data_IF_683770549167
#
_entry.id   IF_683770549167
#
_cell.length_a   1.000
_cell.length_b   1.000
_cell.length_c   1.000
_cell.angle_alpha   90.00
_cell.angle_beta   90.00
_cell.angle_gamma   90.00
#
_symmetry.space_group_name_H-M   'P 1'
#
loop_
_entity.id
_entity.type
_entity.pdbx_description
1 polymer ?
#
# COMPACT_ATOMS: atom_id res chain seq x y z
N UNK A 1 -0.78 35.39 -6.80
CA UNK A 1 -1.24 36.13 -7.31
C UNK A 1 -0.81 38.01 -7.18
N UNK A 2 -0.51 38.27 -5.76
CA UNK A 2 0.32 39.48 -6.26
C UNK A 2 1.58 39.87 -6.52
N UNK A 3 2.15 38.64 -6.46
CA UNK A 3 3.44 38.54 -7.44
C UNK A 3 3.25 39.12 -8.88
N UNK A 4 2.32 38.79 -9.46
CA UNK A 4 1.77 39.42 -11.03
C UNK A 4 0.91 40.31 -11.16
N UNK A 5 0.62 40.49 -9.84
CA UNK A 5 -0.59 42.04 -9.96
C UNK A 5 -0.93 42.67 -8.56
N UNK A 6 -0.30 43.17 -8.25
CA UNK A 6 0.06 44.14 -6.86
C UNK A 6 -1.36 44.69 -6.48
N UNK A 7 -1.72 45.27 -7.20
CA UNK A 7 -3.44 45.74 -6.94
C UNK A 7 -4.44 45.17 -6.47
N UNK A 8 -4.67 43.30 -6.27
CA UNK A 8 -5.73 42.42 -5.75
C UNK A 8 -5.45 42.84 -4.81
N UNK A 9 -6.84 42.82 -3.96
CA UNK A 9 -6.89 42.18 -2.19
C UNK A 9 -7.55 40.54 -2.75
N UNK A 10 -7.69 40.30 -1.10
CA UNK A 10 -8.66 39.17 -0.99
C UNK A 10 -10.29 39.69 -1.61
N UNK A 11 -10.80 40.12 -1.61
CA UNK A 11 -11.92 40.28 -2.51
C UNK A 11 -11.86 40.39 -3.69
N UNK A 12 -10.80 40.23 -4.02
CA UNK A 12 -10.63 40.12 -5.72
C UNK A 12 -10.49 38.79 -6.40
N UNK A 13 -10.85 37.95 -4.98
CA UNK A 13 -10.47 36.38 -4.79
C UNK A 13 -11.59 35.31 -5.04
N UNK A 14 -11.93 34.68 -6.19
CA UNK A 14 -13.17 33.52 -5.27
C UNK A 14 -12.50 32.34 -5.49
N UNK A 15 -12.68 31.49 -4.21
CA UNK A 15 -12.66 30.04 -4.13
C UNK A 15 -13.09 29.24 -5.55
N UNK A 16 -12.24 28.30 -5.79
CA UNK A 16 -12.77 27.59 -6.86
C UNK A 16 -13.59 26.71 -6.59
N UNK A 17 -14.74 26.22 -6.51
CA UNK A 17 -15.64 25.60 -6.26
C UNK A 17 -15.92 23.90 -6.42
N UNK A 18 -14.79 23.57 -7.64
CA UNK A 18 -14.30 22.47 -8.21
C UNK A 18 -12.99 21.67 -7.42
N UNK A 19 -13.04 20.19 -6.47
CA UNK A 19 -11.74 19.46 -6.43
C UNK A 19 -10.97 19.66 -7.44
N UNK A 20 -9.50 19.88 -7.18
CA UNK A 20 -8.47 19.30 -7.74
C UNK A 20 -8.27 17.53 -8.07
N UNK A 21 -7.90 16.98 -9.15
CA UNK A 21 -8.03 15.99 -9.90
C UNK A 21 -7.56 14.87 -8.76
N UNK A 22 -8.00 13.72 -8.22
CA UNK A 22 -6.79 12.72 -7.40
C UNK A 22 -5.36 12.64 -7.75
N UNK A 23 -5.10 12.71 -9.18
CA UNK A 23 -3.58 12.88 -9.45
C UNK A 23 -3.00 13.61 -8.59
N UNK A 24 -3.73 14.99 -8.72
CA UNK A 24 -2.75 16.15 -7.88
C UNK A 24 -2.10 16.11 -6.66
N UNK A 25 -3.36 14.96 -5.90
CA UNK A 25 -2.88 15.02 -4.51
C UNK A 25 -1.98 13.58 -3.89
N UNK A 26 -2.40 12.88 -5.30
CA UNK A 26 -1.35 11.69 -4.93
C UNK A 26 -0.30 11.30 -5.58
N UNK A 27 0.34 12.51 -6.32
CA UNK A 27 1.73 12.16 -6.61
C UNK A 27 2.56 13.32 -5.21
N UNK A 28 1.97 13.91 -4.62
CA UNK A 28 2.64 14.49 -3.46
C UNK A 28 2.94 13.83 -2.19
N UNK A 29 1.87 12.53 -2.23
CA UNK A 29 1.87 11.96 -1.13
C UNK A 29 3.64 11.19 -0.51
N UNK A 30 4.78 11.02 -0.75
CA UNK A 30 5.56 10.94 0.14
C UNK A 30 6.13 12.04 0.31
N UNK A 31 5.90 13.51 -0.07
CA UNK A 31 5.81 14.73 0.63
C UNK A 31 5.10 15.13 1.72
N UNK A 32 3.51 14.51 1.20
CA UNK A 32 2.52 15.46 2.02
C UNK A 32 2.31 14.93 3.35
N UNK A 33 2.31 13.14 3.53
CA UNK A 33 2.24 12.35 4.62
C UNK A 33 3.29 12.80 5.83
N UNK A 34 4.21 13.50 5.70
CA UNK A 34 5.06 14.37 6.56
C UNK A 34 4.65 15.49 6.57
N UNK A 35 3.72 15.83 6.54
CA UNK A 35 3.81 17.34 6.25
C UNK A 35 5.07 18.18 5.69
N UNK A 36 5.45 17.86 4.67
CA UNK A 36 6.73 18.09 3.89
C UNK A 36 6.71 19.38 2.52
N UNK A 37 5.03 19.33 2.62
CA UNK A 37 3.99 20.55 1.84
C UNK A 37 4.57 22.13 2.16
N UNK A 38 4.16 22.21 3.82
CA UNK A 38 3.65 22.91 4.78
C UNK A 38 5.49 23.87 5.36
N UNK A 39 6.06 22.38 5.82
CA UNK A 39 7.52 22.43 6.51
C UNK A 39 7.91 21.39 5.83
N UNK A 40 8.77 21.86 4.90
CA UNK A 40 9.74 20.95 3.89
C UNK A 40 10.86 20.93 4.80
N UNK A 41 11.22 21.55 5.38
CA UNK A 41 12.90 21.09 6.20
C UNK A 41 12.40 20.33 7.74
N UNK A 42 11.04 19.84 7.73
CA UNK A 42 10.89 19.11 9.73
C UNK A 42 11.49 18.08 9.52
N UNK A 43 12.03 17.51 10.74
CA UNK A 43 12.49 16.30 10.91
C UNK A 43 11.86 15.38 10.96
N UNK A 44 10.71 14.57 10.42
CA UNK A 44 10.24 13.60 9.94
C UNK A 44 10.10 13.52 8.34
N UNK A 45 9.93 14.45 7.74
CA UNK A 45 10.39 14.51 6.37
C UNK A 45 12.28 14.49 5.90
N UNK A 46 12.96 14.85 6.96
CA UNK A 46 14.08 14.75 6.74
C UNK A 46 14.96 13.67 7.14
N UNK A 47 13.91 12.97 7.93
CA UNK A 47 14.71 11.06 8.38
C UNK A 47 13.58 9.94 7.80
N UNK A 48 12.41 10.42 6.82
CA UNK A 48 11.61 9.54 6.05
C UNK A 48 12.06 9.81 4.98
N UNK A 49 12.01 10.68 4.24
CA UNK A 49 12.26 10.52 2.55
C UNK A 49 13.38 11.46 2.07
N UNK A 50 14.37 10.12 1.43
CA UNK A 50 13.55 9.24 0.38
C UNK A 50 13.12 8.04 1.43
N UNK A 51 11.80 7.70 0.85
CA UNK A 51 11.08 6.30 1.99
C UNK A 51 12.15 4.90 1.24
N UNK A 52 12.10 4.29 2.38
CA UNK A 52 12.96 2.71 1.69
C UNK A 52 12.10 2.05 0.45
N UNK A 53 11.15 1.59 0.45
CA UNK A 53 10.54 0.68 -0.22
C UNK A 53 8.80 1.22 -0.70
N UNK A 54 9.01 1.14 -2.05
CA UNK A 54 6.90 1.54 -2.52
C UNK A 54 6.65 0.28 -2.88
N UNK A 55 5.66 -0.26 -2.21
CA UNK A 55 4.90 -1.42 -2.78
C UNK A 55 4.09 -1.13 -3.33
N UNK A 56 3.56 -1.56 -4.78
CA UNK A 56 2.23 -1.21 -5.60
C UNK A 56 1.89 -2.18 -6.82
N UNK A 57 1.33 -2.32 -7.51
CA UNK A 57 0.92 -2.56 -8.45
C UNK A 57 0.96 -2.53 -10.05
N UNK A 58 2.28 -3.10 -11.17
CA UNK A 58 2.72 -2.57 -12.13
C UNK A 58 1.67 -1.57 -13.19
N UNK A 59 0.19 -1.86 -13.07
CA UNK A 59 -0.54 -1.40 -13.83
C UNK A 59 -0.59 0.17 -13.78
N UNK A 60 -0.17 0.24 -12.56
CA UNK A 60 -0.33 2.04 -11.79
C UNK A 60 1.14 2.90 -12.02
N UNK A 61 2.18 2.42 -12.68
CA UNK A 61 3.46 2.62 -13.00
C UNK A 61 3.32 4.38 -13.51
N UNK A 62 2.89 4.37 -14.30
CA UNK A 62 2.58 5.73 -15.15
C UNK A 62 1.57 6.47 -14.63
N UNK A 63 0.79 6.01 -13.83
CA UNK A 63 -0.45 6.92 -13.46
C UNK A 63 0.08 7.14 -12.24
N UNK A 64 1.03 6.27 -11.41
CA UNK A 64 1.18 7.12 -10.46
C UNK A 64 2.77 7.40 -9.32
N UNK A 65 3.29 6.16 -9.74
CA UNK A 65 4.93 5.95 -9.37
C UNK A 65 5.69 6.82 -10.35
N UNK A 66 5.80 7.12 -11.53
CA UNK A 66 6.34 8.12 -12.42
C UNK A 66 5.80 9.49 -11.88
N UNK A 67 4.91 9.71 -11.38
CA UNK A 67 4.00 11.10 -11.11
C UNK A 67 4.59 11.25 -9.72
N UNK A 68 4.78 10.18 -8.99
CA UNK A 68 5.77 10.71 -7.89
C UNK A 68 7.10 10.96 -7.83
N UNK A 69 8.02 10.41 -8.74
CA UNK A 69 9.43 11.04 -9.43
C UNK A 69 9.37 12.13 -9.37
N UNK A 70 8.52 12.53 -10.92
CA UNK A 70 8.38 13.83 -11.00
C UNK A 70 8.08 14.98 -9.68
N UNK A 71 7.55 14.92 -9.60
CA UNK A 71 7.18 15.35 -8.05
C UNK A 71 8.63 15.75 -7.25
N UNK A 72 9.36 14.51 -6.76
CA UNK A 72 10.39 14.19 -5.88
C UNK A 72 11.09 15.50 -6.45
N UNK A 73 11.77 15.49 -8.15
CA UNK A 73 12.72 15.66 -8.29
C UNK A 73 12.49 17.71 -8.84
N UNK A 74 10.77 17.55 -8.57
CA UNK A 74 10.51 18.92 -9.03
C UNK A 74 10.91 20.29 -7.55
N UNK A 75 9.88 19.35 -6.47
CA UNK A 75 10.14 20.02 -5.42
C UNK A 75 10.92 19.37 -4.44
N UNK A 76 11.21 18.71 -4.02
CA UNK A 76 12.88 17.45 -3.13
C UNK A 76 13.72 17.72 -3.85
N UNK A 77 13.98 18.16 -5.40
CA UNK A 77 15.37 17.26 -5.98
C UNK A 77 15.80 15.99 -5.70
N UNK A 78 14.81 15.06 -6.06
CA UNK A 78 15.74 13.63 -5.36
C UNK A 78 14.31 13.19 -4.99
N UNK A 79 14.72 11.73 -5.53
CA UNK A 79 13.95 10.51 -5.69
C UNK A 79 13.09 10.32 -4.72
N UNK A 80 11.66 10.13 -4.29
CA UNK A 80 10.59 10.20 -3.44
C UNK A 80 11.04 8.78 -2.34
N UNK A 81 11.74 7.50 -3.17
CA UNK A 81 11.80 6.03 -2.28
C UNK A 81 12.83 5.35 -3.10
N UNK A 82 13.39 4.67 -2.83
CA UNK A 82 14.86 3.96 -2.73
C UNK A 82 14.08 2.69 -3.96
N UNK A 83 13.37 2.28 -3.67
CA UNK A 83 13.17 1.11 -4.15
C UNK A 83 11.20 0.86 -4.53
N UNK A 84 11.28 0.39 -5.54
CA UNK A 84 9.66 0.08 -5.84
C UNK A 84 9.29 -1.51 -6.06
N UNK A 85 8.54 -2.19 -5.10
CA UNK A 85 8.31 -3.84 -5.36
C UNK A 85 6.63 -3.79 -6.04
N UNK A 86 6.54 -4.41 -7.37
CA UNK A 86 5.27 -4.69 -7.85
C UNK A 86 4.78 -6.00 -7.53
N UNK A 87 3.38 -5.61 -6.79
CA UNK A 87 2.53 -7.16 -6.56
C UNK A 87 2.42 -7.79 -7.51
N UNK A 88 2.13 -9.00 -7.61
CA UNK A 88 0.95 -9.54 -8.57
C UNK A 88 -0.71 -8.87 -8.26
N UNK A 89 -1.37 -8.89 -9.74
CA UNK A 89 -2.56 -8.57 -9.38
C UNK A 89 -3.48 -9.82 -9.33
N UNK A 90 -4.25 -9.91 -8.34
CA UNK A 90 -5.08 -11.00 -8.49
C UNK A 90 -6.40 -11.27 -9.67
N UNK A 91 -6.13 -12.68 -9.85
CA UNK A 91 -7.24 -12.75 -11.08
C UNK A 91 -8.06 -13.96 -10.05
N UNK A 92 -8.84 -14.36 -11.21
CA UNK A 92 -9.64 -15.78 -11.08
C UNK A 92 -8.82 -17.29 -11.23
N UNK A 93 -9.25 -18.48 -11.01
CA UNK A 93 -8.88 -19.57 -11.80
C UNK A 93 -8.55 -19.84 -13.14
N UNK A 94 -9.07 -18.89 -14.04
CA UNK A 94 -8.54 -19.11 -15.47
C UNK A 94 -7.58 -17.98 -15.51
N UNK A 95 -7.48 -17.17 -14.85
CA UNK A 95 -6.06 -15.99 -15.19
C UNK A 95 -7.29 -14.62 -15.58
N UNK A 96 -8.15 -14.52 -15.53
CA UNK A 96 -9.63 -13.58 -15.70
C UNK A 96 -9.30 -12.18 -14.91
N UNK A 97 -9.34 -11.24 -15.66
CA UNK A 97 -9.57 -9.97 -14.33
C UNK A 97 -10.77 -10.36 -13.98
N UNK A 98 -10.46 -10.33 -12.10
CA UNK A 98 -12.18 -10.13 -11.47
C UNK A 98 -12.62 -8.83 -11.82
N UNK A 99 -14.23 -9.06 -12.07
CA UNK A 99 -14.96 -7.93 -11.89
C UNK A 99 -16.26 -8.45 -11.40
N UNK A 100 -16.91 -7.75 -10.86
CA UNK A 100 -18.55 -7.60 -10.05
C UNK A 100 -19.22 -8.13 -11.42
N UNK A 101 -18.95 -7.57 -12.82
CA UNK A 101 -20.30 -7.79 -13.74
C UNK A 101 -20.13 -9.36 -14.34
N UNK A 102 -18.83 -9.85 -14.20
CA UNK A 102 -18.88 -11.57 -14.44
C UNK A 102 -18.45 -12.22 -13.48
N UNK A 103 -18.89 -11.71 -11.93
CA UNK A 103 -19.66 -12.93 -11.03
C UNK A 103 -18.25 -13.19 -10.44
N UNK A 104 -17.15 -12.88 -10.51
CA UNK A 104 -15.74 -13.83 -10.67
C UNK A 104 -14.97 -12.93 -9.49
N UNK A 105 -15.34 -12.21 -8.61
CA UNK A 105 -14.81 -11.68 -7.65
C UNK A 105 -15.07 -11.91 -6.04
N UNK A 106 -15.28 -13.14 -5.85
CA UNK A 106 -15.58 -13.08 -4.31
C UNK A 106 -15.43 -12.20 -3.34
N UNK A 107 -16.69 -11.83 -1.88
CA UNK A 107 -16.51 -11.01 -1.82
C UNK A 107 -15.69 -11.67 -0.20
N UNK A 108 -14.44 -10.27 0.08
CA UNK A 108 -13.35 -10.69 0.83
C UNK A 108 -14.11 -10.75 2.27
N UNK A 109 -15.04 -10.26 2.75
CA UNK A 109 -15.85 -10.14 4.18
C UNK A 109 -16.30 -11.64 4.18
N UNK A 110 -17.04 -12.12 3.34
CA UNK A 110 -17.66 -13.80 3.22
C UNK A 110 -16.29 -14.68 3.34
N UNK A 111 -15.39 -14.65 2.89
CA UNK A 111 -14.09 -15.06 3.37
C UNK A 111 -13.45 -15.18 4.39
N UNK A 112 -13.70 -13.59 5.06
CA UNK A 112 -12.85 -13.69 6.21
C UNK A 112 -13.96 -14.42 7.48
N UNK A 113 -15.02 -14.23 7.30
CA UNK A 113 -16.12 -14.61 7.74
C UNK A 113 -15.93 -16.14 8.15
N UNK A 114 -15.66 -17.13 6.81
CA UNK A 114 -15.50 -18.61 6.97
C UNK A 114 -14.10 -19.25 7.33
N UNK A 115 -12.84 -18.06 6.83
CA UNK A 115 -11.16 -18.45 7.16
C UNK A 115 -10.63 -17.92 8.06
N UNK A 116 -10.82 -16.67 8.56
CA UNK A 116 -10.75 -15.90 9.46
C UNK A 116 -9.68 -14.93 8.86
N UNK A 117 -9.57 -13.56 9.21
CA UNK A 117 -8.59 -12.57 8.14
C UNK A 117 -6.91 -13.15 8.24
N UNK A 118 -6.67 -13.55 9.02
CA UNK A 118 -5.37 -13.98 8.59
C UNK A 118 -5.17 -15.18 7.95
N UNK A 119 -6.66 -16.41 7.98
CA UNK A 119 -6.32 -17.79 7.39
C UNK A 119 -6.12 -16.89 5.38
N UNK A 120 -7.26 -15.81 5.28
CA UNK A 120 -7.41 -15.27 3.82
C UNK A 120 -6.46 -14.44 3.76
N UNK A 121 -5.52 -13.58 4.41
CA UNK A 121 -3.77 -13.06 4.40
C UNK A 121 -2.94 -14.05 3.79
N UNK A 122 -2.72 -14.78 4.64
CA UNK A 122 -1.94 -15.54 4.43
C UNK A 122 -1.98 -16.81 3.29
N UNK A 123 -3.25 -17.14 3.63
CA UNK A 123 -3.39 -17.46 1.96
C UNK A 123 -3.19 -17.08 0.51
N UNK A 124 -3.18 -15.86 0.54
CA UNK A 124 -2.84 -14.36 -0.95
C UNK A 124 -1.08 -14.50 -0.46
N UNK A 125 -0.92 -14.61 0.54
CA UNK A 125 0.88 -14.54 0.73
C UNK A 125 1.53 -15.72 0.02
N UNK A 126 0.95 -16.81 0.77
CA UNK A 126 1.39 -18.05 -0.12
C UNK A 126 1.58 -18.21 -1.13
N UNK A 127 0.46 -17.66 -1.95
CA UNK A 127 0.10 -17.96 -3.53
C UNK A 127 0.87 -16.94 -4.25
N UNK A 128 1.24 -15.60 -3.75
CA UNK A 128 1.34 -14.71 -4.30
C UNK A 128 3.44 -15.09 -4.98
N UNK A 129 3.36 -15.23 -6.67
CA UNK A 129 4.82 -15.38 -6.97
C UNK A 129 5.40 -13.86 -7.25
N UNK A 130 6.73 -13.76 -6.76
CA UNK A 130 7.10 -12.65 -7.44
C UNK A 130 7.23 -12.75 -8.86
N UNK A 131 6.46 -11.17 -8.95
CA UNK A 131 6.45 -10.44 -10.48
C UNK A 131 5.45 -11.34 -11.25
N UNK A 132 4.35 -12.23 -11.09
CA UNK A 132 3.86 -12.52 -11.67
C UNK A 132 1.70 -12.07 -10.66
N UNK A 133 0.57 -12.83 -11.35
CA UNK A 133 -0.41 -12.40 -11.19
C UNK A 133 -0.79 -13.65 -10.41
N UNK A 134 -1.83 -13.33 -9.45
CA UNK A 134 -2.26 -14.33 -8.31
C UNK A 134 -3.76 -15.34 -8.99
N UNK A 135 -3.03 -16.58 -9.09
CA UNK A 135 -4.33 -16.97 -9.35
C UNK A 135 -5.31 -17.13 -8.16
N UNK A 136 -6.61 -16.54 -7.78
CA UNK A 136 -7.30 -17.04 -6.34
C UNK A 136 -8.43 -18.24 -6.86
N UNK A 137 -7.93 -19.33 -5.41
CA UNK A 137 -8.50 -20.39 -5.29
C UNK A 137 -9.03 -20.34 -3.79
N UNK A 138 -10.37 -20.27 -3.50
CA UNK A 138 -10.86 -20.14 -2.11
C UNK A 138 -9.50 -21.48 -1.05
N UNK A 139 -9.49 -22.37 -2.08
CA UNK A 139 -8.85 -23.20 -1.28
C UNK A 139 -7.69 -22.72 -0.59
N UNK A 140 -7.01 -21.48 -1.14
CA UNK A 140 -5.78 -21.10 -0.61
C UNK A 140 -6.10 -20.28 0.65
N UNK A 141 -6.88 -19.63 1.13
CA UNK A 141 -8.01 -19.03 2.26
C UNK A 141 -7.84 -20.40 3.44
N UNK A 142 -7.94 -21.48 2.99
CA UNK A 142 -8.02 -22.92 3.96
C UNK A 142 -6.60 -23.50 4.53
N UNK A 143 -5.53 -23.29 3.09
CA UNK A 143 -4.47 -23.51 3.72
C UNK A 143 -3.52 -22.61 4.84
N UNK A 144 -3.81 -20.91 4.69
CA UNK A 144 -3.49 -20.20 5.16
C UNK A 144 -3.89 -19.72 6.68
N UNK A 145 -5.42 -20.71 6.60
CA UNK A 145 -5.86 -20.95 7.90
C UNK A 145 -5.34 -22.13 8.98
N UNK A 146 -4.90 -23.09 7.59
CA UNK A 146 -3.99 -24.10 8.29
C UNK A 146 -2.93 -23.80 8.91
N UNK A 147 -1.93 -23.08 8.10
CA UNK A 147 -1.05 -22.83 8.23
C UNK A 147 -0.61 -21.98 9.59
N UNK A 148 -1.56 -20.93 9.81
CA UNK A 148 -1.52 -20.37 11.38
C UNK A 148 -1.98 -20.61 12.22
N UNK A 149 -2.61 -22.17 12.52
CA UNK A 149 -3.39 -22.80 13.34
C UNK A 149 -2.06 -23.46 13.80
N UNK A 150 -1.57 -24.05 12.99
CA UNK A 150 0.02 -24.78 12.80
C UNK A 150 1.21 -23.79 13.91
N UNK A 151 1.13 -22.96 13.09
CA UNK A 151 1.92 -21.58 14.04
C UNK A 151 1.21 -21.39 15.61
N UNK A 152 0.03 -21.37 15.89
CA UNK A 152 -0.34 -21.06 17.02
C UNK A 152 -0.47 -22.19 17.75
N UNK A 153 -0.62 -23.42 17.60
CA UNK A 153 -0.34 -24.85 18.57
C UNK A 153 1.20 -24.91 18.99
N UNK A 154 1.79 -24.57 17.74
CA UNK A 154 3.23 -24.44 17.56
C UNK A 154 3.60 -23.60 18.93
N UNK A 155 3.65 -22.54 18.84
CA UNK A 155 3.27 -21.49 20.26
C UNK A 155 2.95 -22.06 21.34
N UNK A 156 1.76 -22.24 21.25
CA UNK A 156 0.84 -22.56 22.74
C UNK A 156 2.20 -24.24 23.59
N UNK A 157 2.57 -24.78 22.48
CA UNK A 157 3.23 -25.58 23.29
C UNK A 157 5.04 -25.35 23.62
N UNK A 158 4.94 -24.08 22.91
CA UNK A 158 6.39 -23.60 23.72
C UNK A 158 6.30 -22.84 24.92
N UNK A 159 5.11 -22.20 25.10
CA UNK A 159 4.19 -21.37 26.35
C UNK A 159 4.01 -22.29 27.26
N UNK A 160 4.28 -22.99 27.59
CA UNK A 160 3.99 -24.39 28.05
C UNK A 160 4.69 -25.13 28.93
N UNK A 161 6.41 -25.02 27.77
CA UNK A 161 7.60 -24.97 28.83
C UNK A 161 8.15 -24.47 29.86
N UNK A 162 8.70 -25.29 30.69
CA UNK A 162 8.99 -24.32 31.82
C UNK A 162 10.59 -24.34 31.39
N UNK A 163 11.45 -23.16 31.47
CA UNK A 163 12.95 -23.59 31.05
C UNK A 163 13.42 -23.07 32.63
N UNK A 164 14.88 -24.60 32.52
CA UNK A 164 15.21 -24.47 33.77
C UNK A 164 16.12 -23.42 33.69
N UNK A 165 16.91 -22.27 34.25
CA UNK A 165 18.17 -21.78 34.23
C UNK A 165 19.09 -23.16 34.08
N UNK A 166 20.08 -22.52 33.58
CA UNK A 166 21.54 -22.94 32.95
C UNK A 166 22.33 -21.83 33.95
N UNK A 167 22.61 -22.51 34.97
CA UNK A 167 23.79 -22.06 35.73
C UNK A 167 25.27 -22.00 34.84
N UNK A 168 25.49 -21.16 34.32
CA UNK A 168 26.41 -20.78 33.02
C UNK A 168 27.98 -20.82 34.56
#
# INVERSE_FOLDING_TARGET
AKTKNSTLTVNDLEQESDCLDTWFSSWLWPISVFDGVNHPDNEEINYYYPTSDLVTGPDIIFFWVARMIMAGYEYRKTYPFKHVYFTGIVRDKLGRKMSKSLGNSPDPIMLIEKYGADGVRMGMMLSAPAGNDILFDETLCEQGRNFNNKIWNAFRLVKGWQAADIEQ
#
